data_IF_382544970191
#
_entry.id   IF_382544970191
#
_cell.length_a   1.000
_cell.length_b   1.000
_cell.length_c   1.000
_cell.angle_alpha   90.00
_cell.angle_beta   90.00
_cell.angle_gamma   90.00
#
_symmetry.space_group_name_H-M   'P 1'
#
loop_
_entity.id
_entity.type
_entity.pdbx_description
1 polymer ?
#
# COMPACT_ATOMS: atom_id res chain seq x y z
N UNK A 1 -4.25 -29.60 -9.31
CA UNK A 1 -3.40 -28.87 -8.47
C UNK A 1 -4.04 -27.46 -7.69
N UNK A 2 -3.77 -27.63 -6.11
CA UNK A 2 -4.38 -27.10 -5.21
C UNK A 2 -3.50 -25.72 -5.35
N UNK A 3 -3.72 -24.67 -5.77
CA UNK A 3 -3.31 -23.46 -5.89
C UNK A 3 -3.25 -23.22 -4.19
N UNK A 4 -2.18 -23.21 -3.69
CA UNK A 4 -1.89 -22.44 -2.19
C UNK A 4 -2.18 -20.67 -2.94
N UNK A 5 -3.68 -20.66 -2.12
CA UNK A 5 -4.11 -19.23 -1.53
C UNK A 5 -3.13 -18.39 -0.92
N UNK A 6 -1.71 -17.69 -1.80
CA UNK A 6 -1.50 -16.95 -0.50
C UNK A 6 -2.44 -15.80 -0.08
N UNK A 7 -2.58 -15.84 1.41
CA UNK A 7 -3.68 -15.03 2.10
C UNK A 7 -2.40 -13.87 2.26
N UNK A 8 -2.57 -12.53 1.78
CA UNK A 8 -2.14 -11.28 2.15
C UNK A 8 -3.39 -10.89 3.42
N UNK A 9 -2.79 -10.45 4.10
CA UNK A 9 -3.70 -10.25 5.32
C UNK A 9 -4.46 -8.61 4.70
N UNK A 10 -5.51 -8.62 5.80
CA UNK A 10 -6.33 -7.24 5.25
C UNK A 10 -5.70 -5.83 6.77
N UNK A 11 -5.36 -5.09 5.41
CA UNK A 11 -4.82 -4.07 6.63
C UNK A 11 -5.91 -2.94 6.68
N UNK A 12 -5.96 -2.18 8.20
CA UNK A 12 -6.73 -0.97 8.19
C UNK A 12 -6.29 0.28 8.06
N UNK A 13 -6.48 1.45 7.94
CA UNK A 13 -5.54 2.56 7.95
C UNK A 13 -6.16 4.05 8.27
N UNK A 14 -5.62 4.82 8.79
CA UNK A 14 -6.05 5.93 8.75
C UNK A 14 -5.12 7.11 7.76
N UNK A 15 -5.95 8.12 7.23
CA UNK A 15 -5.34 9.18 6.07
C UNK A 15 -4.74 9.93 7.19
N UNK A 16 -4.07 10.33 6.21
CA UNK A 16 -2.73 11.36 6.21
C UNK A 16 -3.40 12.70 6.67
N UNK A 17 -4.20 13.13 5.39
CA UNK A 17 -5.10 14.41 5.62
C UNK A 17 -6.13 13.95 6.23
N UNK A 18 -6.17 15.45 7.05
CA UNK A 18 -7.80 15.90 7.69
C UNK A 18 -8.35 16.48 7.49
N UNK A 19 -9.90 16.24 6.69
CA UNK A 19 -10.54 17.18 6.11
C UNK A 19 -11.60 17.41 7.68
N UNK A 20 -11.75 18.35 7.44
CA UNK A 20 -12.53 19.26 8.97
C UNK A 20 -13.94 19.65 8.42
N UNK A 21 -14.42 19.12 7.12
CA UNK A 21 -15.62 19.82 6.26
C UNK A 21 -17.02 19.07 6.35
N UNK A 22 -16.21 17.95 7.07
CA UNK A 22 -17.84 17.05 7.60
C UNK A 22 -17.88 16.44 6.13
N UNK A 23 -17.05 16.55 4.82
CA UNK A 23 -17.70 15.52 3.51
C UNK A 23 -16.36 14.21 3.48
N UNK A 24 -15.75 14.07 4.52
CA UNK A 24 -15.30 13.17 4.41
C UNK A 24 -15.69 11.54 5.75
N UNK A 25 -15.52 10.43 5.00
CA UNK A 25 -16.32 9.23 5.25
C UNK A 25 -15.20 7.95 5.15
N UNK A 26 -16.00 7.03 6.33
CA UNK A 26 -15.12 5.90 6.41
C UNK A 26 -15.94 4.75 5.37
N UNK A 27 -15.26 3.53 5.30
CA UNK A 27 -16.06 2.26 4.41
C UNK A 27 -16.63 1.35 5.49
N UNK A 28 -17.31 1.51 6.53
CA UNK A 28 -17.77 0.52 8.01
C UNK A 28 -18.69 -0.71 7.24
N UNK A 29 -17.68 -1.54 6.76
CA UNK A 29 -18.54 -3.17 6.84
C UNK A 29 -19.35 -3.27 5.44
N UNK A 30 -19.16 -1.89 4.78
CA UNK A 30 -20.60 -2.11 4.07
C UNK A 30 -21.13 -0.81 3.36
N UNK A 31 -21.33 0.17 4.34
CA UNK A 31 -21.46 1.63 4.41
C UNK A 31 -20.67 2.75 4.22
N UNK A 32 -21.03 3.63 4.30
CA UNK A 32 -20.75 4.87 3.73
C UNK A 32 -21.35 5.62 5.28
N UNK A 33 -19.99 5.87 6.43
CA UNK A 33 -20.27 6.83 7.46
C UNK A 33 -19.53 8.26 7.43
N UNK A 34 -19.81 9.27 8.19
CA UNK A 34 -19.15 10.30 8.31
C UNK A 34 -17.78 9.68 9.22
N UNK A 35 -16.57 10.14 9.05
CA UNK A 35 -15.28 9.85 9.29
C UNK A 35 -15.46 10.34 10.81
N UNK A 36 -15.20 9.04 11.73
CA UNK A 36 -15.60 9.62 13.28
C UNK A 36 -14.42 9.63 13.85
N UNK A 37 -12.96 9.27 13.15
CA UNK A 37 -11.78 8.45 13.39
C UNK A 37 -11.40 7.89 13.42
N UNK A 38 -12.46 6.67 13.51
CA UNK A 38 -11.90 4.95 13.44
C UNK A 38 -11.08 4.31 12.17
N UNK A 39 -10.43 3.74 12.32
CA UNK A 39 -9.22 3.09 11.05
C UNK A 39 -10.65 2.13 10.59
N UNK A 40 -10.19 2.78 9.22
CA UNK A 40 -11.02 1.62 7.97
C UNK A 40 -9.73 1.06 6.99
N UNK A 41 -10.55 0.22 6.41
CA UNK A 41 -10.04 -0.18 4.55
C UNK A 41 -10.43 0.90 4.06
N UNK A 42 -11.31 1.42 3.91
CA UNK A 42 -10.96 2.70 2.80
C UNK A 42 -12.20 4.11 3.31
N UNK A 43 -11.42 4.83 2.56
CA UNK A 43 -11.85 6.67 2.97
C UNK A 43 -12.53 6.91 1.50
N UNK A 44 -13.70 8.65 1.66
CA UNK A 44 -13.72 8.68 0.63
C UNK A 44 -13.56 9.83 0.97
N UNK A 45 -13.54 11.03 -0.11
CA UNK A 45 -13.37 12.55 0.77
C UNK A 45 -14.01 13.17 -1.22
N UNK A 46 -15.43 12.71 -1.37
CA UNK A 46 -15.96 13.65 -2.87
C UNK A 46 -15.61 15.18 -2.92
N UNK A 47 -15.77 15.87 -1.71
CA UNK A 47 -15.29 17.11 -2.00
C UNK A 47 -14.02 17.46 -3.35
N UNK A 48 -12.84 16.56 -3.08
CA UNK A 48 -11.88 17.03 -3.35
C UNK A 48 -11.05 15.66 -4.61
N UNK A 49 -12.64 14.74 -4.74
CA UNK A 49 -12.57 13.63 -5.72
C UNK A 49 -12.11 12.66 -5.47
N UNK A 50 -11.14 12.55 -4.20
CA UNK A 50 -10.43 11.41 -3.59
C UNK A 50 -10.84 10.19 -3.12
N UNK A 51 -10.50 9.18 -3.15
CA UNK A 51 -11.34 7.60 -2.75
C UNK A 51 -9.41 7.73 -2.20
N UNK A 52 -9.46 6.97 -0.95
CA UNK A 52 -8.17 6.73 -0.10
C UNK A 52 -8.65 4.64 -0.10
N UNK A 53 -7.72 3.92 -0.05
CA UNK A 53 -6.98 2.67 0.12
C UNK A 53 -6.12 1.82 -0.01
N UNK A 54 -5.57 1.11 1.21
CA UNK A 54 -4.46 0.16 0.92
C UNK A 54 -4.20 -0.04 -0.91
N UNK A 55 -2.84 0.30 -1.05
CA UNK A 55 -2.59 -0.63 -2.42
C UNK A 55 -1.90 -2.22 -1.87
N UNK A 56 -2.45 -2.84 -2.46
CA UNK A 56 -2.16 -4.36 -1.98
C UNK A 56 -1.38 -4.66 -3.09
N UNK A 57 -0.09 -5.33 -2.78
CA UNK A 57 1.29 -6.02 -3.66
C UNK A 57 0.92 -6.27 -4.64
N UNK A 58 0.91 -6.32 -6.24
CA UNK A 58 0.75 -6.65 -7.42
C UNK A 58 1.12 -8.42 -7.42
N UNK A 59 2.14 -8.87 -6.22
CA UNK A 59 2.87 -10.11 -6.73
C UNK A 59 2.62 -10.20 -5.03
N UNK A 60 2.45 -11.48 -5.30
CA UNK A 60 2.06 -12.37 -3.24
C UNK A 60 3.49 -12.35 -2.71
N UNK A 61 4.85 -12.51 -3.18
CA UNK A 61 5.99 -12.81 -2.49
C UNK A 61 6.46 -11.18 -2.29
N UNK A 62 6.29 -10.20 -2.67
CA UNK A 62 6.74 -8.85 -2.36
C UNK A 62 6.55 -8.48 -1.56
N UNK A 63 7.19 -8.01 -0.28
CA UNK A 63 6.87 -7.27 0.68
C UNK A 63 7.04 -6.18 0.52
N UNK A 64 8.06 -5.42 0.51
CA UNK A 64 8.30 -3.85 0.47
C UNK A 64 9.19 -3.97 -0.87
N UNK A 65 8.73 -2.60 -1.39
CA UNK A 65 9.58 -2.12 -2.61
C UNK A 65 10.28 -0.97 -2.12
N UNK A 66 10.99 -0.24 -3.70
CA UNK A 66 11.73 1.22 -3.51
C UNK A 66 12.14 1.50 -4.93
N UNK A 67 12.48 2.35 -4.87
CA UNK A 67 13.10 2.84 -6.35
C UNK A 67 14.59 4.07 -6.08
N UNK A 68 15.48 3.49 -6.55
CA UNK A 68 17.11 3.75 -6.77
C UNK A 68 16.45 5.53 -6.51
N UNK A 69 16.94 6.47 -5.74
CA UNK A 69 16.57 7.94 -5.42
C UNK A 69 15.46 8.08 -5.89
N UNK A 70 14.38 7.08 -5.83
CA UNK A 70 13.22 8.12 -6.02
C UNK A 70 12.58 8.15 -7.13
N UNK A 71 13.90 7.75 -8.53
CA UNK A 71 13.46 7.96 -9.39
C UNK A 71 13.26 6.60 -10.35
N UNK A 72 11.81 6.94 -11.48
CA UNK A 72 11.96 5.27 -12.08
C UNK A 72 12.51 5.53 -12.88
N UNK A 73 13.09 6.37 -13.51
CA UNK A 73 13.71 6.30 -15.06
C UNK A 73 15.33 5.91 -14.35
N UNK A 74 16.00 5.97 -13.03
CA UNK A 74 17.41 5.48 -12.52
C UNK A 74 17.80 3.81 -12.99
N UNK A 75 19.28 4.09 -13.33
CA UNK A 75 19.88 2.38 -14.06
C UNK A 75 20.24 1.74 -12.56
N UNK A 76 19.91 0.55 -12.43
CA UNK A 76 20.85 0.32 -11.02
C UNK A 76 21.79 -1.24 -11.86
N UNK A 77 22.52 -1.23 -11.49
CA UNK A 77 23.91 -2.18 -11.89
C UNK A 77 23.15 -3.46 -11.57
N UNK A 78 23.27 -4.92 -12.29
CA UNK A 78 23.22 -5.68 -11.44
C UNK A 78 21.71 -6.12 -11.46
N UNK A 79 20.92 -5.24 -11.72
CA UNK A 79 19.34 -5.22 -11.83
C UNK A 79 18.59 -5.95 -13.26
N UNK A 80 17.86 -6.94 -13.17
CA UNK A 80 16.91 -7.38 -14.76
C UNK A 80 16.96 -6.19 -15.31
N UNK A 81 17.35 -5.92 -16.97
CA UNK A 81 17.62 -4.79 -17.50
C UNK A 81 17.66 -3.11 -17.06
N UNK A 82 18.51 -3.08 -16.26
CA UNK A 82 18.73 -2.33 -15.37
C UNK A 82 17.82 -1.63 -14.29
N UNK A 83 16.56 -2.19 -14.15
CA UNK A 83 15.52 -1.84 -13.56
C UNK A 83 15.50 -0.63 -12.47
N UNK A 84 15.44 0.12 -11.86
CA UNK A 84 15.62 1.09 -11.08
C UNK A 84 14.61 0.36 -9.14
N UNK A 85 13.80 -0.54 -9.51
CA UNK A 85 13.18 -0.89 -8.36
C UNK A 85 14.23 -2.46 -7.96
N UNK A 86 14.06 -2.10 -6.34
CA UNK A 86 14.86 -2.71 -5.65
C UNK A 86 13.26 -3.57 -4.75
N UNK A 87 13.30 -4.53 -4.73
CA UNK A 87 11.97 -5.50 -3.71
C UNK A 87 12.83 -6.52 -2.98
N UNK A 88 12.02 -6.35 -1.65
CA UNK A 88 11.75 -7.48 -0.51
C UNK A 88 11.03 -8.56 -0.45
N UNK A 89 11.27 -9.19 -0.44
CA UNK A 89 10.24 -10.61 -0.48
C UNK A 89 9.92 -11.53 0.59
N UNK A 90 9.35 -12.39 1.15
CA UNK A 90 8.57 -12.68 1.80
C UNK A 90 9.49 -13.69 2.38
N UNK A 91 9.44 -13.85 3.90
CA UNK A 91 10.65 -14.64 4.38
C UNK A 91 10.20 -16.32 3.22
N UNK A 92 11.73 -16.78 3.40
CA UNK A 92 11.88 -18.41 2.73
C UNK A 92 10.98 -18.19 0.75
N UNK A 93 10.90 -16.77 0.36
CA UNK A 93 10.60 -16.46 -0.82
C UNK A 93 11.63 -16.16 -1.95
N UNK A 94 12.20 -16.62 -2.60
CA UNK A 94 13.35 -16.40 -3.33
C UNK A 94 12.76 -15.96 -4.88
N UNK A 95 11.28 -15.83 -5.14
CA UNK A 95 10.79 -15.56 -6.50
C UNK A 95 9.48 -14.59 -6.18
N UNK A 96 8.83 -13.40 -7.11
CA UNK A 96 7.87 -12.69 -6.66
C UNK A 96 6.69 -13.67 -6.72
N UNK A 97 6.59 -14.96 -6.69
CA UNK A 97 5.97 -15.66 -6.56
C UNK A 97 4.57 -15.73 -7.90
N UNK A 98 3.82 -15.91 -7.88
CA UNK A 98 2.77 -16.46 -9.42
C UNK A 98 1.70 -15.35 -9.43
N UNK A 99 1.07 -14.89 -10.52
CA UNK A 99 -0.31 -13.78 -10.36
C UNK A 99 -1.33 -14.42 -9.03
N UNK A 100 -1.61 -13.43 -8.32
CA UNK A 100 -2.74 -13.42 -7.79
C UNK A 100 -3.78 -12.89 -7.86
N UNK A 101 -4.77 -13.07 -7.68
CA UNK A 101 -6.61 -12.15 -7.67
C UNK A 101 -6.49 -11.27 -6.84
N UNK A 102 -5.42 -10.22 -6.98
CA UNK A 102 -5.70 -9.39 -6.16
C UNK A 102 -7.20 -8.04 -5.91
N UNK A 103 -7.57 -8.57 -7.35
CA UNK A 103 -9.50 -8.14 -7.05
C UNK A 103 -10.14 -8.40 -6.65
N UNK A 104 -10.04 -9.88 -5.85
CA UNK A 104 -10.84 -10.55 -4.65
C UNK A 104 -10.43 -9.61 -3.35
N UNK A 105 -9.33 -9.17 -3.52
CA UNK A 105 -8.25 -9.25 -2.16
C UNK A 105 -9.75 -7.94 -1.01
N UNK A 106 -9.96 -7.65 0.11
CA UNK A 106 -10.67 -6.85 0.82
C UNK A 106 -10.46 -5.52 0.93
N UNK A 107 -9.19 -5.58 0.48
CA UNK A 107 -8.37 -3.97 0.28
C UNK A 107 -8.80 -3.37 -0.88
N UNK A 108 -8.58 -4.32 -1.92
CA UNK A 108 -8.53 -3.74 -3.42
C UNK A 108 -9.77 -3.27 -3.06
N UNK A 109 -11.30 -4.54 -3.41
CA UNK A 109 -12.80 -3.78 -3.45
C UNK A 109 -13.19 -2.75 -2.48
N UNK A 110 -12.65 -2.58 -1.43
CA UNK A 110 -13.26 -1.37 -0.79
C UNK A 110 -12.96 0.04 -1.50
N UNK A 111 -11.35 0.03 -1.82
CA UNK A 111 -10.97 0.73 -2.71
C UNK A 111 -11.69 1.09 -4.06
N UNK A 112 -12.22 -0.12 -4.10
CA UNK A 112 -13.00 0.24 -6.07
C UNK A 112 -14.51 0.50 -5.19
N UNK A 113 -14.88 0.45 -4.59
CA UNK A 113 -16.00 1.06 -3.53
C UNK A 113 -15.73 2.19 -3.44
N UNK A 114 -14.88 2.67 -2.52
CA UNK A 114 -14.45 4.26 -2.46
C UNK A 114 -14.24 5.21 -4.04
N UNK A 115 -13.76 4.64 -4.83
CA UNK A 115 -13.86 4.91 -5.90
C UNK A 115 -15.22 5.56 -7.00
N UNK A 116 -15.90 4.04 -6.97
CA UNK A 116 -17.37 4.32 -7.08
C UNK A 116 -18.43 5.29 -6.74
N UNK A 117 -18.17 5.44 -5.21
CA UNK A 117 -18.61 6.16 -3.97
C UNK A 117 -18.60 7.85 -4.92
N UNK A 118 -17.14 7.76 -4.88
CA UNK A 118 -16.67 9.48 -4.96
C UNK A 118 -16.57 10.02 -6.23
N UNK A 119 -17.19 8.69 -7.54
CA UNK A 119 -17.37 8.95 -8.64
C UNK A 119 -18.79 9.34 -8.99
N UNK A 120 -19.93 8.72 -8.19
CA UNK A 120 -21.25 8.54 -8.20
C UNK A 120 -21.78 10.31 -7.54
N UNK A 121 -20.64 11.00 -6.81
CA UNK A 121 -20.71 12.15 -6.25
C UNK A 121 -20.34 13.41 -6.94
N UNK A 122 -19.18 13.07 -8.18
CA UNK A 122 -18.61 14.16 -8.84
C UNK A 122 -18.30 13.57 -10.27
N UNK A 123 -18.53 12.62 -10.63
CA UNK A 123 -18.11 12.01 -12.11
C UNK A 123 -17.19 11.62 -12.67
N UNK A 124 -15.90 11.87 -10.99
CA UNK A 124 -15.05 11.17 -11.35
C UNK A 124 -14.39 10.72 -10.19
N UNK A 125 -13.26 10.02 -9.81
CA UNK A 125 -12.04 9.79 -8.68
C UNK A 125 -10.80 9.30 -8.98
N UNK A 126 -9.84 9.75 -7.82
CA UNK A 126 -8.61 9.71 -7.80
C UNK A 126 -8.53 9.00 -6.54
N UNK A 127 -7.24 7.95 -7.22
CA UNK A 127 -6.74 7.23 -5.60
C UNK A 127 -5.64 6.81 -4.85
N UNK A 128 -5.76 7.46 -3.48
CA UNK A 128 -4.71 7.23 -2.88
C UNK A 128 -4.89 6.56 -1.49
N UNK A 129 -3.29 6.24 -1.09
CA UNK A 129 -3.18 5.54 0.14
C UNK A 129 -2.18 5.27 0.67
N UNK A 130 -2.10 4.15 1.42
CA UNK A 130 -0.12 3.23 2.09
C UNK A 130 -0.79 2.57 0.83
N UNK A 131 0.86 2.61 0.68
CA UNK A 131 1.35 1.36 -0.15
C UNK A 131 2.95 0.49 0.38
N UNK A 132 2.98 -0.83 0.87
CA UNK A 132 4.59 -1.30 0.79
C UNK A 132 6.11 -0.49 -0.02
N UNK A 133 5.75 0.38 -0.10
CA UNK A 133 7.08 1.81 -0.46
C UNK A 133 7.74 1.61 0.88
N UNK A 134 9.48 1.42 1.27
CA UNK A 134 9.87 2.01 1.82
C UNK A 134 10.03 3.67 1.44
N UNK A 135 9.98 4.07 3.06
CA UNK A 135 9.86 5.83 3.13
C UNK A 135 7.51 6.15 2.91
N UNK A 136 7.21 5.41 3.02
CA UNK A 136 5.51 5.07 2.70
C UNK A 136 5.36 6.40 3.69
N UNK A 137 4.67 7.47 4.14
CA UNK A 137 4.34 8.31 5.19
C UNK A 137 3.32 8.17 6.30
N UNK A 138 2.25 6.52 5.30
CA UNK A 138 1.40 5.94 6.80
C UNK A 138 2.28 4.97 7.46
N UNK A 139 2.99 4.93 7.40
CA UNK A 139 4.09 3.22 7.72
C UNK A 139 4.60 4.00 8.75
N UNK A 140 5.18 5.57 8.27
CA UNK A 140 6.09 6.04 9.20
C UNK A 140 5.45 6.80 10.06
N UNK A 141 4.04 7.68 9.98
CA UNK A 141 3.44 7.81 11.12
C UNK A 141 2.91 6.40 11.79
N UNK A 142 2.63 5.19 11.68
CA UNK A 142 2.31 4.33 12.71
C UNK A 142 0.79 4.23 11.93
N UNK A 143 -0.24 4.80 11.24
CA UNK A 143 -1.09 4.89 10.32
C UNK A 143 -1.65 3.30 9.44
N UNK A 144 -1.19 2.65 9.26
CA UNK A 144 -1.78 1.58 8.76
C UNK A 144 -1.10 0.50 9.64
N UNK A 145 -2.12 -0.42 10.06
CA UNK A 145 -1.84 -1.61 10.89
C UNK A 145 -3.09 -2.78 10.31
N UNK A 146 -2.32 -3.89 10.97
CA UNK A 146 -3.33 -5.37 10.83
C UNK A 146 -4.80 -5.20 10.81
N UNK A 147 -5.77 -5.44 9.91
CA UNK A 147 -7.19 -5.40 11.14
C UNK A 147 -7.49 -6.50 11.80
N UNK A 148 -7.03 -7.91 12.02
CA UNK A 148 -6.76 -8.76 12.85
C UNK A 148 -6.01 -8.27 13.88
N UNK A 149 -5.08 -8.26 13.85
CA UNK A 149 -4.14 -8.11 15.17
C UNK A 149 -3.98 -6.92 16.00
N UNK A 150 -4.36 -5.69 15.41
CA UNK A 150 -4.36 -4.21 15.21
C UNK A 150 -2.99 -4.07 15.61
N UNK A 151 -1.99 -4.74 15.66
CA UNK A 151 0.06 -4.42 14.76
C UNK A 151 -0.04 -3.35 14.20
N UNK A 152 0.58 -2.56 14.54
CA UNK A 152 1.34 -1.53 13.45
C UNK A 152 2.00 -1.94 12.18
N UNK A 153 1.59 -1.53 11.51
CA UNK A 153 2.94 -2.08 10.42
C UNK A 153 4.24 -1.05 10.49
N UNK A 154 5.82 -1.68 10.41
CA UNK A 154 6.74 -1.24 10.59
C UNK A 154 7.14 -1.48 9.51
N UNK A 155 8.23 -0.32 9.35
CA UNK A 155 9.42 -0.93 7.81
C UNK A 155 10.45 -1.91 8.48
N UNK A 156 10.96 -2.33 7.73
CA UNK A 156 11.95 -3.61 7.96
C UNK A 156 13.13 -2.42 8.91
N UNK A 157 14.11 -3.14 9.41
CA UNK A 157 15.22 -2.67 10.01
C UNK A 157 16.14 -3.01 8.60
N UNK A 158 16.10 -3.90 7.98
CA UNK A 158 17.29 -4.50 7.08
C UNK A 158 16.03 -4.30 6.07
N UNK A 159 16.69 -4.02 5.10
CA UNK A 159 15.72 -4.68 3.43
C UNK A 159 17.01 -5.05 2.63
N UNK A 160 16.48 -6.61 2.33
CA UNK A 160 17.30 -7.13 1.70
C UNK A 160 16.50 -7.16 0.19
N UNK A 161 17.32 -6.57 -0.37
CA UNK A 161 17.09 -6.71 -1.82
C UNK A 161 17.44 -7.88 -2.61
N UNK A 162 16.03 -8.62 -3.12
CA UNK A 162 16.22 -9.92 -4.01
C UNK A 162 17.71 -10.22 -5.12
N UNK A 163 17.74 -8.27 -5.41
CA UNK A 163 18.87 -8.48 -6.40
C UNK A 163 20.06 -8.10 -6.10
N UNK A 164 20.03 -7.41 -4.83
CA UNK A 164 21.68 -7.12 -4.66
C UNK A 164 21.85 -7.50 -2.91
N UNK A 165 21.30 -8.29 -2.71
CA UNK A 165 21.22 -8.66 -0.71
C UNK A 165 20.76 -7.57 0.33
N UNK A 166 21.47 -7.67 1.02
CA UNK A 166 20.78 -6.58 1.95
C UNK A 166 21.50 -5.71 1.53
N UNK A 167 20.51 -4.56 1.66
CA UNK A 167 21.05 -2.85 1.58
C UNK A 167 20.19 -2.04 3.07
N UNK A 168 21.24 -1.22 3.54
CA UNK A 168 21.26 -0.04 4.56
C UNK A 168 20.56 0.73 3.73
N UNK A 169 18.88 0.89 3.05
CA UNK A 169 18.31 2.01 2.44
C UNK A 169 18.55 3.52 2.92
N UNK A 170 18.22 3.73 5.11
CA UNK A 170 18.61 4.35 5.16
C UNK A 170 19.65 5.24 5.12
N UNK A 171 20.60 4.77 4.30
CA UNK A 171 21.87 5.29 4.57
C UNK A 171 22.42 5.68 3.25
N UNK A 172 21.09 5.32 1.97
CA UNK A 172 21.66 5.20 0.27
C UNK A 172 20.52 6.89 0.26
N UNK A 173 19.33 6.69 1.11
CA UNK A 173 18.72 7.96 0.60
C UNK A 173 19.90 9.13 1.66
N UNK A 174 20.67 9.30 2.62
CA UNK A 174 21.30 10.26 3.10
C UNK A 174 22.29 10.98 2.33
N UNK A 175 22.82 10.54 1.19
CA UNK A 175 23.45 10.80 0.22
C UNK A 175 22.97 12.15 -0.80
N UNK A 176 21.36 12.43 -0.98
CA UNK A 176 20.72 13.22 -1.37
C UNK A 176 21.57 14.79 -0.41
#
# INVERSE_FOLDING_TARGET
MNQCEIVIPVYEFRPIIKHNDGNFFRYNDGEWIIDDGEYDIAFAHPSDCMAYGFYVPSRPGIIWSWTKNGKWGAIVEGHPRGNAWHYMLRSGETVWGKCWNKYRHLNYMAKEKAMSFVCSKKGCANGAGPEFHINDPYIEKGLLRLRETKEVVKFPDIFNCMYCGDINWRKEESKK
#
